data_IF_538718158660
#
_entry.id   IF_538718158660
#
_cell.length_a   1.000
_cell.length_b   1.000
_cell.length_c   1.000
_cell.angle_alpha   90.00
_cell.angle_beta   90.00
_cell.angle_gamma   90.00
#
_symmetry.space_group_name_H-M   'P 1'
#
loop_
_entity.id
_entity.type
_entity.pdbx_description
1 polymer ?
#
# COMPACT_ATOMS: atom_id res chain seq x y z
N UNK A 1 -39.79 46.30 3.72
CA UNK A 1 -39.31 46.20 5.04
C UNK A 1 -38.02 44.83 4.69
N UNK A 2 -37.18 45.14 4.93
CA UNK A 2 -36.02 44.37 5.39
C UNK A 2 -35.93 43.70 6.11
N UNK A 3 -34.92 42.99 7.26
CA UNK A 3 -34.97 41.51 7.54
C UNK A 3 -34.11 41.24 9.06
N UNK A 4 -33.75 40.06 9.43
CA UNK A 4 -32.61 39.43 9.83
C UNK A 4 -33.33 38.03 10.90
N UNK A 5 -31.82 37.41 10.25
CA UNK A 5 -31.99 35.97 10.71
C UNK A 5 -31.92 35.24 11.93
N UNK A 6 -32.01 34.12 12.39
CA UNK A 6 -31.20 33.92 13.59
C UNK A 6 -30.98 32.16 13.23
N UNK A 7 -29.37 32.00 12.77
CA UNK A 7 -29.03 30.74 13.39
C UNK A 7 -29.43 30.67 14.65
N UNK A 8 -30.00 29.43 14.27
CA UNK A 8 -28.95 27.93 15.46
C UNK A 8 -29.29 26.64 14.79
N UNK A 9 -27.74 26.04 14.68
CA UNK A 9 -27.13 24.60 15.10
C UNK A 9 -27.98 23.81 15.02
N UNK A 10 -28.43 23.07 13.98
CA UNK A 10 -28.40 21.53 14.77
C UNK A 10 -27.33 20.76 13.20
N UNK A 11 -26.20 20.48 13.21
CA UNK A 11 -25.21 19.58 12.41
C UNK A 11 -25.60 18.30 13.22
N UNK A 12 -27.03 17.67 12.57
CA UNK A 12 -26.87 16.09 13.01
C UNK A 12 -26.13 15.59 12.03
N UNK A 13 -25.27 14.61 12.71
CA UNK A 13 -24.90 13.23 13.15
C UNK A 13 -24.14 12.98 11.99
N UNK A 14 -22.97 13.33 12.16
CA UNK A 14 -22.19 12.46 11.48
C UNK A 14 -22.23 11.11 12.03
N UNK A 15 -21.45 10.09 10.69
CA UNK A 15 -21.46 8.53 11.22
C UNK A 15 -22.77 7.56 10.81
N UNK A 16 -22.84 7.22 9.69
CA UNK A 16 -23.09 5.82 9.28
C UNK A 16 -22.05 5.40 8.43
N UNK A 17 -21.30 4.49 8.39
CA UNK A 17 -20.15 3.60 7.51
C UNK A 17 -20.24 4.34 6.38
N UNK A 18 -18.43 4.62 6.50
CA UNK A 18 -17.92 4.54 4.90
C UNK A 18 -17.96 3.67 3.99
N UNK A 19 -19.09 3.49 3.16
CA UNK A 19 -19.01 2.42 1.85
C UNK A 19 -17.45 3.12 1.44
N UNK A 20 -16.48 2.34 2.20
CA UNK A 20 -14.75 1.94 1.41
C UNK A 20 -15.45 1.87 0.16
N UNK A 21 -15.66 2.86 -0.87
CA UNK A 21 -15.91 2.69 -2.42
C UNK A 21 -14.61 2.04 -2.77
N UNK A 22 -14.29 1.35 -3.08
CA UNK A 22 -13.57 0.42 -4.47
C UNK A 22 -14.02 1.22 -5.46
N UNK A 23 -13.30 2.39 -5.57
CA UNK A 23 -13.17 3.81 -6.67
C UNK A 23 -12.79 2.81 -7.68
N UNK A 24 -13.00 2.25 -8.75
CA UNK A 24 -12.50 1.93 -9.97
C UNK A 24 -11.69 2.94 -10.33
N UNK A 25 -10.71 2.97 -10.83
CA UNK A 25 -9.67 3.68 -11.35
C UNK A 25 -9.91 4.48 -12.70
N UNK A 26 -9.70 5.53 -12.76
CA UNK A 26 -10.40 6.23 -14.09
C UNK A 26 -9.41 5.59 -15.31
N UNK A 27 -9.97 4.52 -16.19
CA UNK A 27 -9.18 3.96 -17.53
C UNK A 27 -8.71 5.72 -18.22
N UNK A 28 -7.20 5.54 -18.20
CA UNK A 28 -5.89 6.83 -18.24
C UNK A 28 -5.38 6.78 -16.79
N UNK A 29 -5.38 6.11 -16.01
CA UNK A 29 -4.31 6.10 -15.05
C UNK A 29 -2.74 4.85 -15.66
N UNK A 30 -1.51 5.26 -15.90
CA UNK A 30 -0.73 4.70 -15.96
C UNK A 30 -0.47 3.48 -15.60
N UNK A 31 -0.47 2.39 -16.38
CA UNK A 31 -0.37 0.59 -15.01
C UNK A 31 0.41 0.68 -13.61
N UNK A 32 1.99 1.41 -14.17
CA UNK A 32 2.19 1.98 -12.75
C UNK A 32 2.03 2.20 -11.59
N UNK A 33 0.51 3.25 -11.62
CA UNK A 33 -0.11 4.05 -10.56
C UNK A 33 -1.26 3.13 -10.27
N UNK A 34 -1.40 2.18 -11.02
CA UNK A 34 -2.56 0.85 -10.63
C UNK A 34 -1.59 0.05 -9.76
N UNK A 35 -0.58 -0.51 -10.55
CA UNK A 35 0.47 -1.36 -9.51
C UNK A 35 0.84 -1.25 -7.74
N UNK A 36 1.41 0.00 -8.13
CA UNK A 36 1.49 1.04 -6.82
C UNK A 36 0.45 1.17 -5.80
N UNK A 37 -0.75 1.04 -6.26
CA UNK A 37 -2.16 1.60 -5.59
C UNK A 37 -2.03 -0.14 -4.89
N UNK A 38 -2.03 -1.37 -5.88
CA UNK A 38 -2.29 -2.42 -5.30
C UNK A 38 -1.63 -3.04 -4.54
N UNK A 39 0.16 -2.59 -4.65
CA UNK A 39 1.18 -3.09 -4.06
C UNK A 39 0.66 -2.14 -2.48
N UNK A 40 0.57 -0.94 -2.54
CA UNK A 40 0.06 0.03 -1.24
C UNK A 40 -1.37 -1.08 -0.45
N UNK A 41 -1.90 -1.38 -1.45
CA UNK A 41 -3.69 -2.30 -0.75
C UNK A 41 -3.51 -3.68 0.17
N UNK A 42 -1.95 -3.99 -0.61
CA UNK A 42 -2.08 -5.76 -0.30
C UNK A 42 -0.82 -5.65 1.08
N UNK A 43 -0.31 -4.73 0.94
CA UNK A 43 0.58 -4.16 2.04
C UNK A 43 -0.10 -3.81 3.46
N UNK A 44 -1.46 -3.01 3.33
CA UNK A 44 -2.17 -2.12 4.40
C UNK A 44 -3.18 -3.50 4.67
N UNK A 45 -3.36 -4.60 3.70
CA UNK A 45 -4.37 -5.60 4.38
C UNK A 45 -3.34 -6.72 5.27
N UNK A 46 -2.28 -6.97 4.43
CA UNK A 46 -1.25 -7.77 5.62
C UNK A 46 -0.83 -7.27 6.58
N UNK A 47 -0.26 -6.57 6.78
CA UNK A 47 -0.41 -5.91 7.97
C UNK A 47 -1.40 -5.02 8.85
N UNK A 48 -2.84 -5.31 8.39
CA UNK A 48 -4.05 -4.46 9.21
C UNK A 48 -3.94 -3.44 9.73
N UNK A 49 -2.88 -2.45 8.36
CA UNK A 49 -2.90 -0.86 8.82
C UNK A 49 -3.92 0.04 7.87
N UNK A 50 -4.28 0.61 8.21
CA UNK A 50 -4.91 1.85 7.38
C UNK A 50 -3.76 2.37 6.13
N UNK A 51 -4.50 2.67 4.85
CA UNK A 51 -3.52 2.95 3.79
C UNK A 51 -3.14 4.79 4.04
N UNK A 52 -3.80 5.11 5.03
CA UNK A 52 -3.11 6.79 5.57
C UNK A 52 -2.11 6.82 6.81
N UNK A 53 -1.41 5.64 6.99
CA UNK A 53 -0.83 5.35 8.24
C UNK A 53 0.30 4.96 7.92
N UNK A 54 0.90 4.70 6.33
CA UNK A 54 2.09 4.69 5.77
C UNK A 54 2.12 5.42 5.08
N UNK A 55 3.28 5.25 4.16
CA UNK A 55 3.86 5.65 2.84
C UNK A 55 4.37 4.68 2.08
N UNK A 56 4.64 4.63 0.83
CA UNK A 56 5.03 3.60 0.01
C UNK A 56 6.73 3.72 0.04
N UNK A 57 6.82 5.09 0.80
CA UNK A 57 8.31 5.60 0.84
C UNK A 57 9.26 5.20 2.10
N UNK A 58 8.19 5.05 2.90
CA UNK A 58 8.32 4.04 4.47
C UNK A 58 9.02 2.84 4.22
N UNK A 59 10.18 2.27 4.89
CA UNK A 59 10.47 1.37 4.98
C UNK A 59 9.34 0.40 5.46
N UNK A 60 9.44 -1.49 4.71
CA UNK A 60 8.42 -2.23 5.29
C UNK A 60 8.59 -2.68 6.65
N UNK A 61 10.33 -2.73 6.72
CA UNK A 61 10.14 -3.37 8.58
C UNK A 61 10.66 -2.26 9.58
N UNK A 62 9.80 -0.58 8.53
CA UNK A 62 9.54 0.46 9.72
C UNK A 62 9.05 0.35 10.74
N UNK A 63 9.39 1.26 11.88
CA UNK A 63 8.04 1.10 12.62
C UNK A 63 6.90 1.22 12.71
N UNK A 64 6.82 1.77 11.63
CA UNK A 64 5.19 2.20 11.24
C UNK A 64 4.66 0.91 11.13
N UNK A 65 4.60 -0.02 10.17
CA UNK A 65 4.05 -1.12 9.75
C UNK A 65 4.64 -2.14 10.95
N UNK A 66 5.51 -2.09 11.64
CA UNK A 66 6.08 -3.08 12.54
C UNK A 66 6.15 -4.50 11.73
N UNK A 67 6.43 -4.36 10.55
CA UNK A 67 7.12 -5.85 10.13
C UNK A 67 8.18 -6.47 10.68
N UNK A 68 8.25 -7.96 10.22
CA UNK A 68 9.66 -8.69 10.38
C UNK A 68 10.21 -8.92 9.55
N UNK A 69 10.95 -10.53 9.76
CA UNK A 69 11.35 -11.58 8.52
C UNK A 69 10.33 -11.99 8.01
N UNK A 70 9.57 -12.79 8.76
CA UNK A 70 8.80 -13.90 8.30
C UNK A 70 7.64 -12.49 7.47
N UNK A 71 7.30 -11.80 7.79
CA UNK A 71 5.60 -10.57 7.32
C UNK A 71 6.18 -10.29 6.10
N UNK A 72 7.51 -10.29 5.44
CA UNK A 72 8.08 -9.86 4.22
C UNK A 72 7.99 -10.98 3.39
N UNK A 73 8.26 -12.19 4.05
CA UNK A 73 8.63 -13.12 3.27
C UNK A 73 7.05 -13.28 2.70
N UNK A 74 6.20 -13.09 3.34
CA UNK A 74 4.49 -13.77 3.40
C UNK A 74 4.14 -12.17 2.65
N UNK A 75 4.30 -11.45 1.83
CA UNK A 75 4.20 -10.45 1.62
C UNK A 75 4.39 -10.66 -0.10
N UNK A 76 6.00 -10.68 -0.26
CA UNK A 76 6.17 -11.15 -1.34
C UNK A 76 5.32 -12.21 -2.00
N UNK A 77 4.94 -13.47 -0.86
CA UNK A 77 4.30 -14.76 -2.11
C UNK A 77 3.17 -14.32 -2.25
N UNK A 78 2.52 -12.77 -1.28
CA UNK A 78 0.92 -12.61 -1.62
C UNK A 78 1.15 -11.95 -2.78
N UNK A 79 2.33 -11.25 -3.19
CA UNK A 79 2.03 -10.21 -5.06
C UNK A 79 2.70 -10.60 -5.39
N UNK A 80 3.38 -11.86 -5.43
CA UNK A 80 3.61 -13.09 -6.42
C UNK A 80 2.04 -13.93 -7.01
N UNK A 81 1.69 -14.22 -6.00
CA UNK A 81 0.24 -14.81 -6.39
C UNK A 81 -0.84 -13.89 -6.71
N UNK A 82 -0.78 -12.41 -6.08
CA UNK A 82 -1.67 -11.70 -6.80
C UNK A 82 -1.40 -11.14 -8.49
N UNK A 83 -0.52 -10.85 -8.51
CA UNK A 83 0.26 -10.11 -10.08
C UNK A 83 0.59 -11.67 -11.39
N UNK A 84 0.49 -12.51 -10.24
CA UNK A 84 0.84 -13.88 -11.19
C UNK A 84 2.67 -14.15 -11.77
N UNK A 85 3.25 -13.51 -10.60
CA UNK A 85 5.07 -13.30 -11.41
C UNK A 85 6.13 -13.97 -10.62
N UNK A 86 7.29 -14.13 -10.80
CA UNK A 86 8.01 -14.66 -9.84
C UNK A 86 9.16 -13.59 -9.49
N UNK A 87 9.54 -12.81 -8.11
CA UNK A 87 10.17 -11.97 -7.83
C UNK A 87 10.85 -13.06 -7.57
N UNK A 88 12.57 -12.24 -7.57
CA UNK A 88 14.02 -12.79 -7.39
C UNK A 88 14.08 -12.85 -5.96
N UNK A 89 14.97 -14.28 -5.28
CA UNK A 89 14.84 -14.45 -3.32
C UNK A 89 15.82 -13.45 -3.04
N UNK A 90 16.59 -12.67 -4.04
CA UNK A 90 17.32 -11.64 -3.62
C UNK A 90 16.93 -10.40 -2.99
N UNK A 91 15.52 -10.25 -3.23
CA UNK A 91 14.85 -9.29 -2.15
C UNK A 91 14.13 -10.08 -1.03
N UNK A 92 14.27 -11.23 -0.30
CA UNK A 92 13.90 -11.57 0.71
C UNK A 92 15.63 -12.08 1.27
N UNK A 93 16.42 -12.58 0.52
CA UNK A 93 17.33 -13.54 1.36
C UNK A 93 18.60 -12.32 0.39
N UNK A 94 18.75 -10.94 1.54
CA UNK A 94 19.67 -9.29 1.19
C UNK A 94 20.77 -11.11 0.58
N UNK A 95 21.23 -10.39 -0.34
CA UNK A 95 22.58 -11.45 -1.42
C UNK A 95 23.60 -11.66 -0.26
N UNK A 96 24.13 -12.51 -0.05
CA UNK A 96 24.78 -13.79 0.99
C UNK A 96 26.05 -12.80 1.49
N UNK A 97 26.43 -11.18 1.44
CA UNK A 97 27.41 -10.44 1.44
C UNK A 97 26.74 -9.52 2.72
N UNK A 98 26.99 -9.84 4.25
CA UNK A 98 27.29 -8.96 5.51
C UNK A 98 26.50 -7.49 5.07
N UNK A 99 24.78 -7.61 5.60
CA UNK A 99 24.38 -6.61 6.48
C UNK A 99 22.70 -6.62 5.85
N UNK A 100 22.22 -7.34 6.69
CA UNK A 100 21.08 -7.63 7.05
C UNK A 100 20.16 -7.95 5.73
N UNK A 101 19.10 -8.89 6.11
CA UNK A 101 17.84 -8.24 5.46
C UNK A 101 17.41 -6.91 5.15
N UNK A 102 17.37 -6.77 4.21
CA UNK A 102 17.18 -5.06 3.69
C UNK A 102 16.37 -4.41 4.21
N UNK A 103 16.58 -3.99 5.73
CA UNK A 103 15.81 -2.87 6.37
C UNK A 103 15.66 -1.25 6.05
N UNK A 104 15.65 -0.86 4.29
CA UNK A 104 15.23 -0.25 3.79
C UNK A 104 14.92 -0.26 2.37
N UNK A 105 13.65 -1.86 2.54
CA UNK A 105 12.97 -1.69 1.24
C UNK A 105 11.80 -1.16 1.74
N UNK A 106 11.53 -0.66 1.04
CA UNK A 106 10.08 0.11 0.68
C UNK A 106 9.55 -0.33 -0.33
N UNK A 107 7.73 -0.21 0.31
CA UNK A 107 6.91 -0.27 -0.82
C UNK A 107 6.98 0.10 -2.39
N UNK A 108 7.46 1.53 -2.41
CA UNK A 108 7.99 1.90 -3.72
C UNK A 108 8.73 1.00 -4.58
N UNK A 109 10.02 0.42 -3.29
CA UNK A 109 10.48 -0.59 -4.55
C UNK A 109 9.98 -1.92 -4.87
N UNK A 110 9.48 -2.06 -3.86
CA UNK A 110 8.69 -3.86 -4.46
C UNK A 110 7.36 -3.44 -5.47
N UNK A 111 6.83 -2.52 -5.75
CA UNK A 111 5.94 -1.54 -6.65
C UNK A 111 6.88 -1.57 -8.27
N UNK A 112 8.26 -1.23 -8.07
CA UNK A 112 9.09 -1.08 -9.43
C UNK A 112 9.04 -2.21 -9.63
N UNK A 113 9.39 -3.28 -8.64
CA UNK A 113 10.13 -4.38 -9.00
C UNK A 113 9.34 -5.35 -9.63
N UNK A 114 8.13 -5.51 -9.30
CA UNK A 114 6.57 -5.96 -9.59
C UNK A 114 6.08 -5.35 -10.95
N UNK A 115 6.27 -4.47 -11.01
CA UNK A 115 5.95 -3.45 -12.55
C UNK A 115 6.84 -4.23 -13.46
N UNK A 116 8.73 -4.17 -13.13
CA UNK A 116 9.79 -4.63 -13.88
C UNK A 116 9.43 -5.99 -14.62
N UNK A 117 8.39 -7.20 -13.89
CA UNK A 117 8.50 -8.38 -13.80
C UNK A 117 6.98 -8.29 -14.68
N UNK A 118 6.29 -7.67 -14.60
CA UNK A 118 4.64 -7.59 -15.24
C UNK A 118 5.61 -7.08 -16.62
N UNK A 119 6.39 -6.37 -16.65
CA UNK A 119 6.60 -5.85 -18.55
C UNK A 119 7.76 -6.87 -18.98
N UNK A 120 8.26 -8.09 -18.48
CA UNK A 120 8.57 -8.96 -18.97
C UNK A 120 7.79 -9.93 -19.59
N UNK A 121 6.61 -10.26 -19.08
CA UNK A 121 5.75 -11.13 -19.50
C UNK A 121 4.88 -10.57 -21.05
#
# INVERSE_FOLDING_TARGET
MRPIPLLIVSATLALLVGCGGYSDPPAGVPAQVETRAMVKQIIARQFNVAEDTFSLADPIMGKKLGADELDLVELVMELEDNFQITLPDAVLIGSESDSGFQAGLTGQQLANLVEGELQKN
#
